data_IF_349917866213
#
_entry.id   IF_349917866213
#
_cell.length_a   1.000
_cell.length_b   1.000
_cell.length_c   1.000
_cell.angle_alpha   90.00
_cell.angle_beta   90.00
_cell.angle_gamma   90.00
#
_symmetry.space_group_name_H-M   'P 1'
#
loop_
_entity.id
_entity.type
_entity.pdbx_description
1 polymer ?
#
# COMPACT_ATOMS: atom_id res chain seq x y z
N UNK A 1 -24.95 -16.60 -4.19
CA UNK A 1 -23.61 -17.23 -3.59
C UNK A 1 -22.90 -16.25 -4.06
N UNK A 2 -21.81 -15.29 -3.51
CA UNK A 2 -20.98 -14.60 -4.58
C UNK A 2 -19.69 -15.78 -4.89
N UNK A 3 -19.98 -15.48 -6.32
CA UNK A 3 -18.44 -16.55 -6.75
C UNK A 3 -17.09 -15.63 -6.30
N UNK A 4 -16.99 -16.43 -5.14
CA UNK A 4 -15.00 -16.20 -5.26
C UNK A 4 -14.04 -16.41 -6.77
N UNK A 5 -14.27 -15.39 -6.84
CA UNK A 5 -13.14 -14.68 -8.23
C UNK A 5 -11.81 -15.40 -7.00
N UNK A 6 -11.62 -16.42 -7.65
CA UNK A 6 -9.94 -16.61 -6.97
C UNK A 6 -9.04 -16.10 -8.00
N UNK A 7 -8.52 -14.70 -7.92
CA UNK A 7 -7.65 -13.76 -9.05
C UNK A 7 -6.39 -14.49 -8.76
N UNK A 8 -5.67 -14.81 -9.64
CA UNK A 8 -4.20 -15.69 -9.58
C UNK A 8 -3.44 -14.89 -8.31
N UNK A 9 -2.29 -15.31 -8.02
CA UNK A 9 -1.37 -15.18 -6.95
C UNK A 9 -0.65 -13.39 -7.92
N UNK A 10 -0.97 -12.37 -6.68
CA UNK A 10 -0.21 -11.51 -7.28
C UNK A 10 1.39 -11.49 -7.53
N UNK A 11 1.75 -11.36 -8.74
CA UNK A 11 3.45 -10.48 -8.47
C UNK A 11 4.04 -9.86 -7.85
N UNK A 12 5.47 -9.42 -8.04
CA UNK A 12 6.13 -8.29 -6.97
C UNK A 12 5.95 -7.17 -8.64
N UNK A 13 5.98 -7.21 -9.54
CA UNK A 13 5.31 -6.63 -10.48
C UNK A 13 4.27 -5.85 -10.67
N UNK A 14 3.11 -6.81 -10.26
CA UNK A 14 1.40 -6.59 -10.53
C UNK A 14 1.10 -5.56 -9.44
N UNK A 15 1.90 -6.19 -8.05
CA UNK A 15 1.45 -5.39 -6.72
C UNK A 15 2.56 -3.93 -6.48
N UNK A 16 3.80 -3.51 -7.12
CA UNK A 16 4.04 -2.45 -7.57
C UNK A 16 3.35 -1.71 -7.93
N UNK A 17 2.96 -2.25 -9.02
CA UNK A 17 2.34 -1.21 -10.00
C UNK A 17 0.93 -0.73 -9.15
N UNK A 18 0.10 -1.69 -8.42
CA UNK A 18 -0.67 -1.41 -7.99
C UNK A 18 -0.56 -0.29 -6.83
N UNK A 19 0.67 -0.47 -5.43
CA UNK A 19 1.10 0.45 -4.80
C UNK A 19 1.48 1.85 -5.24
N UNK A 20 2.12 1.75 -6.26
CA UNK A 20 2.27 3.29 -7.01
C UNK A 20 0.60 3.88 -7.50
N UNK A 21 -0.45 3.28 -8.21
CA UNK A 21 -1.61 3.68 -8.59
C UNK A 21 -2.03 4.28 -6.84
N UNK A 22 -2.16 3.49 -6.05
CA UNK A 22 -2.51 3.69 -4.99
C UNK A 22 -2.10 5.47 -4.09
N UNK A 23 -0.38 5.29 -4.12
CA UNK A 23 -0.07 7.10 -3.83
C UNK A 23 -0.12 7.83 -4.67
N UNK A 24 -0.43 7.78 -6.34
CA UNK A 24 -0.94 8.72 -7.32
C UNK A 24 -2.25 9.15 -6.80
N UNK A 25 -3.01 8.03 -6.44
CA UNK A 25 -4.36 8.66 -5.71
C UNK A 25 -4.64 9.30 -4.48
N UNK A 26 -3.89 9.01 -3.63
CA UNK A 26 -3.54 9.67 -2.42
C UNK A 26 -2.91 11.22 -2.31
N UNK A 27 -2.59 11.60 -3.47
CA UNK A 27 -2.13 13.02 -4.02
C UNK A 27 -0.42 13.07 -4.19
N UNK A 28 0.18 11.69 -4.59
CA UNK A 28 1.75 11.66 -4.86
C UNK A 28 2.19 11.22 -3.41
N UNK A 29 3.34 10.91 -3.41
CA UNK A 29 4.34 9.97 -2.51
C UNK A 29 4.60 11.06 -1.31
N UNK A 30 5.01 12.35 -2.24
CA UNK A 30 5.10 13.48 -0.90
C UNK A 30 4.23 13.78 -0.33
N UNK A 31 3.15 13.66 -0.51
CA UNK A 31 1.97 14.46 0.14
C UNK A 31 1.61 12.98 1.17
N UNK A 32 1.53 11.89 0.95
CA UNK A 32 1.94 10.67 1.96
C UNK A 32 3.41 10.48 2.96
N UNK A 33 4.50 10.51 2.06
CA UNK A 33 5.41 10.77 3.39
C UNK A 33 5.53 11.75 4.43
N UNK A 34 5.92 12.73 3.63
CA UNK A 34 6.27 14.18 4.62
C UNK A 34 4.68 15.02 4.73
N UNK A 35 3.70 14.37 4.68
CA UNK A 35 2.07 14.98 5.24
C UNK A 35 2.03 16.23 6.60
N UNK A 36 2.66 17.61 6.47
CA UNK A 36 3.25 18.34 7.67
C UNK A 36 1.40 18.80 8.65
N UNK A 37 0.42 18.78 7.75
CA UNK A 37 -0.78 18.48 8.64
C UNK A 37 -1.71 17.49 9.67
N UNK A 38 -0.75 16.22 9.47
CA UNK A 38 -0.85 15.42 10.72
C UNK A 38 0.12 14.51 11.17
N UNK A 39 0.77 15.57 12.08
CA UNK A 39 1.47 15.15 12.86
C UNK A 39 0.85 14.22 14.13
N UNK A 40 -0.06 14.08 14.36
CA UNK A 40 -1.22 13.22 15.44
C UNK A 40 -2.44 13.36 14.60
N UNK A 41 -2.57 12.95 13.34
CA UNK A 41 -3.57 11.98 12.69
C UNK A 41 -3.69 10.71 13.51
N UNK A 42 -4.89 10.14 14.29
CA UNK A 42 -5.04 9.19 14.39
C UNK A 42 -5.37 7.90 12.97
N UNK A 43 -4.26 7.91 12.82
CA UNK A 43 -3.53 6.44 11.69
C UNK A 43 -5.07 6.71 10.31
N UNK A 44 -4.84 7.77 9.59
CA UNK A 44 -5.08 7.94 8.19
C UNK A 44 -4.86 6.34 7.11
N UNK A 45 -5.52 5.09 7.34
CA UNK A 45 -5.57 4.44 6.50
C UNK A 45 -6.49 4.52 5.43
N UNK A 46 -5.82 4.67 4.47
CA UNK A 46 -6.85 4.89 3.14
C UNK A 46 -6.35 3.29 2.27
N UNK A 47 -7.97 2.70 2.20
CA UNK A 47 -8.16 1.59 1.60
C UNK A 47 -9.04 1.90 0.08
N UNK A 48 -8.09 1.40 -0.98
CA UNK A 48 -8.70 1.30 -2.43
C UNK A 48 -8.42 -0.14 -2.70
N UNK A 49 -9.84 0.27 -3.79
CA UNK A 49 -10.02 -1.72 -4.87
C UNK A 49 -9.67 -1.22 -5.40
N UNK A 50 -8.37 -1.66 -6.34
CA UNK A 50 -8.05 -1.23 -7.51
C UNK A 50 -7.61 -2.88 -8.10
N UNK A 51 -8.06 -3.30 -8.93
CA UNK A 51 -8.11 -4.40 -10.20
C UNK A 51 -8.61 -5.54 -8.93
N UNK A 52 -9.88 -4.97 -8.43
CA UNK A 52 -10.67 -6.06 -7.33
C UNK A 52 -10.02 -6.99 -6.42
N UNK A 53 -8.62 -5.92 -5.84
CA UNK A 53 -8.10 -6.22 -4.79
C UNK A 53 -7.81 -5.26 -3.49
N UNK A 54 -7.83 -5.33 -2.92
CA UNK A 54 -7.76 -4.21 -1.38
C UNK A 54 -6.36 -3.91 -1.49
N UNK A 55 -6.01 -2.99 -1.74
CA UNK A 55 -4.89 -1.84 -1.69
C UNK A 55 -5.08 -0.85 -0.33
N UNK A 56 -4.13 -1.06 0.61
CA UNK A 56 -4.12 -0.66 2.16
C UNK A 56 -2.96 0.64 2.31
N UNK A 57 -3.40 2.02 2.21
CA UNK A 57 -2.23 3.13 2.53
C UNK A 57 -2.37 3.64 3.49
N UNK A 58 -0.83 3.62 4.41
CA UNK A 58 -0.28 4.48 5.61
C UNK A 58 0.10 5.23 5.71
N UNK A 59 -0.44 6.61 5.66
CA UNK A 59 0.65 7.80 5.83
C UNK A 59 1.63 7.53 7.16
N UNK A 60 3.06 8.46 6.58
CA UNK A 60 3.97 8.50 7.14
C UNK A 60 3.51 9.43 8.36
N UNK A 61 4.15 9.12 9.54
CA UNK A 61 4.23 9.45 10.70
C UNK A 61 5.16 10.19 11.21
N UNK A 62 6.09 10.43 12.20
CA UNK A 62 7.39 11.18 12.62
C UNK A 62 8.20 10.27 12.96
N UNK A 63 7.20 8.99 13.84
CA UNK A 63 7.89 7.62 13.73
C UNK A 63 7.77 6.51 13.37
N UNK A 64 6.84 6.57 12.44
CA UNK A 64 6.66 5.46 11.49
C UNK A 64 6.64 5.97 9.84
N UNK A 65 6.85 4.90 8.95
CA UNK A 65 7.23 5.35 7.53
C UNK A 65 5.61 5.18 6.86
N UNK A 66 5.96 6.00 6.20
CA UNK A 66 4.36 5.74 4.86
C UNK A 66 4.35 3.99 4.28
N UNK A 67 3.60 3.57 4.15
CA UNK A 67 3.74 2.03 3.39
C UNK A 67 2.09 1.41 2.59
N UNK A 68 2.43 0.84 1.88
CA UNK A 68 0.86 0.42 0.93
C UNK A 68 1.42 -0.85 1.21
N UNK A 69 0.52 -2.11 1.53
CA UNK A 69 0.39 -3.15 1.88
C UNK A 69 -0.93 -3.33 0.61
N UNK A 70 -1.00 -4.89 -0.37
CA UNK A 70 -1.42 -5.81 -0.95
C UNK A 70 -1.09 -6.95 -0.65
N UNK A 71 -2.06 -7.96 -0.07
CA UNK A 71 -2.15 -9.19 -0.24
C UNK A 71 -0.77 -9.75 0.36
N UNK A 72 -0.26 -9.06 1.90
CA UNK A 72 1.17 -9.73 2.19
C UNK A 72 2.03 -9.07 1.43
N UNK A 73 2.03 -8.53 0.61
CA UNK A 73 2.86 -7.51 -0.30
C UNK A 73 3.13 -6.34 0.20
N UNK A 74 4.56 -5.90 0.88
CA UNK A 74 4.27 -4.31 2.07
C UNK A 74 5.32 -3.63 1.08
N UNK A 75 5.32 -2.07 0.91
CA UNK A 75 6.25 -1.19 0.49
C UNK A 75 6.32 -0.37 0.98
N UNK A 76 7.34 0.38 0.94
CA UNK A 76 7.63 1.93 1.74
C UNK A 76 7.50 2.39 0.85
N UNK A 77 6.56 3.75 1.09
CA UNK A 77 6.78 5.31 0.26
C UNK A 77 8.20 6.53 1.17
N UNK A 78 8.77 6.44 -0.12
CA UNK A 78 9.94 7.52 0.27
C UNK A 78 8.86 9.14 -0.31
N UNK A 79 9.92 10.06 -0.56
CA UNK A 79 9.64 11.36 -1.11
C UNK A 79 9.38 10.81 -2.75
N UNK A 80 10.25 9.81 -3.46
CA UNK A 80 10.48 9.85 -4.85
C UNK A 80 10.17 8.56 -5.41
N UNK A 81 9.98 7.40 -4.46
CA UNK A 81 10.03 6.35 -5.27
C UNK A 81 9.22 5.28 -3.78
N UNK A 82 8.60 4.29 -4.46
CA UNK A 82 7.84 3.41 -4.09
C UNK A 82 8.79 2.09 -3.48
N UNK A 83 8.86 1.54 -2.90
CA UNK A 83 10.59 0.32 -2.55
C UNK A 83 9.88 -0.51 -1.50
N UNK A 84 10.26 -2.17 -2.50
CA UNK A 84 9.78 -3.25 -1.89
C UNK A 84 10.34 -3.42 -0.18
N UNK A 85 9.37 -4.07 0.48
CA UNK A 85 9.90 -3.92 2.16
C UNK A 85 10.25 -4.83 2.79
N UNK A 86 8.68 -5.98 2.06
CA UNK A 86 8.18 -6.86 2.31
C UNK A 86 7.82 -8.15 1.28
N UNK A 87 8.03 -9.47 1.23
CA UNK A 87 7.04 -10.37 0.07
C UNK A 87 6.33 -10.64 1.03
N UNK A 88 5.19 -11.51 0.69
CA UNK A 88 4.18 -12.46 1.25
C UNK A 88 5.00 -13.28 2.17
N UNK A 89 4.59 -13.91 3.05
CA UNK A 89 5.30 -15.14 4.08
C UNK A 89 4.18 -16.24 3.22
N UNK A 90 5.14 -17.34 2.41
CA UNK A 90 4.80 -18.40 1.78
C UNK A 90 4.19 -18.95 3.17
N UNK A 91 2.45 -18.83 3.70
CA UNK A 91 1.76 -19.59 4.60
C UNK A 91 2.04 -21.15 3.94
N UNK A 92 3.14 -22.09 4.79
CA UNK A 92 2.91 -23.77 4.63
C UNK A 92 1.48 -24.13 5.21
N UNK A 93 0.79 -24.13 4.62
CA UNK A 93 -0.42 -25.43 4.41
C UNK A 93 -0.05 -26.47 5.26
#
# INVERSE_FOLDING_TARGET
>A
MASEKTQPPLTETEALALANEAVELAGGARQVYRNPRHPFALQPTTTYELSGRQVELRHGEISSPAIVTIEGWVFEIHDDAVELLMRPIERKR
#
